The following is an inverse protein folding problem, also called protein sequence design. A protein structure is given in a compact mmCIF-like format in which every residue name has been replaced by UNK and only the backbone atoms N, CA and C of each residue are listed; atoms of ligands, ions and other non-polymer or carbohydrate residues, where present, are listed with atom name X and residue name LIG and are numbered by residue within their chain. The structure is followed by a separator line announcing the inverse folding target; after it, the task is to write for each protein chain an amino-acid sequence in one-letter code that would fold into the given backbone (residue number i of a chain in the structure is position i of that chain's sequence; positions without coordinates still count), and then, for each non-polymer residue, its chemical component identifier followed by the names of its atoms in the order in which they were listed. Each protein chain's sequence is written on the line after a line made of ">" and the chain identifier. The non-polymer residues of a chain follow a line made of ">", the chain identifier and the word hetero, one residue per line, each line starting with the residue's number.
data_IF_814751397788
#
_entry.id   IF_814751397788
#
_cell.length_a   1.000
_cell.length_b   1.000
_cell.length_c   1.000
_cell.angle_alpha   90.00
_cell.angle_beta   90.00
_cell.angle_gamma   90.00
#
_symmetry.space_group_name_H-M   'P 1'
#
loop_
_entity.id
_entity.type
_entity.pdbx_description
1 polymer ?
#
# COMPACT_ATOMS: atom_id res chain seq x y z
N UNK A 1 90.30 -11.33 -18.03
CA UNK A 1 89.19 -11.05 -18.10
C UNK A 1 88.25 -11.21 -19.67
N UNK A 2 87.27 -12.13 -19.32
CA UNK A 2 86.09 -12.01 -20.31
C UNK A 2 86.34 -13.57 -21.82
N UNK A 3 86.45 -14.71 -21.63
CA UNK A 3 85.38 -15.42 -22.00
C UNK A 3 84.70 -15.91 -23.41
N UNK A 4 85.22 -16.97 -24.17
CA UNK A 4 84.39 -17.81 -24.94
C UNK A 4 83.46 -17.48 -25.63
N UNK A 5 83.54 -17.37 -27.39
CA UNK A 5 83.27 -18.62 -28.04
C UNK A 5 81.96 -19.55 -27.89
N UNK A 6 80.89 -19.67 -28.64
CA UNK A 6 80.59 -20.55 -28.56
C UNK A 6 78.64 -20.64 -29.04
N UNK A 7 78.90 -21.40 -30.49
CA UNK A 7 77.31 -21.86 -31.48
C UNK A 7 75.95 -21.19 -31.63
N UNK A 8 75.87 -21.52 -32.96
CA UNK A 8 74.23 -21.31 -33.49
C UNK A 8 73.72 -22.68 -33.86
N UNK A 9 72.50 -22.78 -33.44
CA UNK A 9 71.91 -23.43 -34.18
C UNK A 9 71.06 -24.98 -33.26
N UNK A 10 69.62 -24.74 -33.20
CA UNK A 10 68.97 -26.34 -33.30
C UNK A 10 67.03 -25.83 -32.93
N UNK A 11 66.47 -24.66 -33.94
CA UNK A 11 65.52 -25.84 -35.05
C UNK A 11 64.46 -26.49 -34.37
N UNK A 12 63.49 -26.46 -34.07
CA UNK A 12 62.24 -27.29 -34.23
C UNK A 12 61.76 -28.63 -33.65
N UNK A 13 60.89 -28.34 -32.51
CA UNK A 13 59.99 -29.70 -32.16
C UNK A 13 58.31 -29.00 -32.14
N UNK A 14 57.73 -29.50 -33.16
CA UNK A 14 56.65 -29.25 -34.14
C UNK A 14 56.09 -30.74 -33.64
N UNK A 15 55.62 -30.81 -32.13
CA UNK A 15 54.87 -31.82 -32.02
C UNK A 15 53.64 -31.91 -32.52
N UNK A 16 52.78 -32.89 -33.50
CA UNK A 16 51.74 -33.00 -33.19
C UNK A 16 50.78 -33.35 -32.51
N UNK A 17 49.80 -32.33 -31.84
CA UNK A 17 48.86 -32.52 -30.72
C UNK A 17 47.70 -33.27 -31.79
N UNK A 18 47.57 -34.33 -31.36
CA UNK A 18 46.07 -35.25 -31.99
C UNK A 18 45.28 -34.99 -31.10
N UNK A 19 44.31 -33.61 -31.68
CA UNK A 19 43.01 -33.22 -31.19
C UNK A 19 42.27 -34.63 -30.98
N UNK A 20 42.64 -35.16 -29.93
CA UNK A 20 41.21 -35.86 -29.16
C UNK A 20 40.15 -34.99 -29.39
N UNK A 21 38.95 -35.70 -30.25
CA UNK A 21 38.15 -34.67 -30.03
C UNK A 21 37.12 -34.94 -29.14
N UNK A 22 37.25 -34.43 -27.85
CA UNK A 22 36.28 -34.72 -26.54
C UNK A 22 34.83 -35.45 -26.73
N UNK A 23 34.84 -35.99 -26.82
CA UNK A 23 32.88 -36.84 -27.16
C UNK A 23 32.33 -35.64 -26.26
N UNK A 24 31.36 -34.95 -27.05
CA UNK A 24 30.19 -34.69 -26.61
C UNK A 24 28.77 -35.35 -26.12
N UNK A 25 28.38 -35.04 -25.42
CA UNK A 25 26.98 -35.74 -24.55
C UNK A 25 25.82 -34.93 -25.70
N UNK A 26 24.89 -35.59 -26.53
CA UNK A 26 24.19 -35.10 -27.06
C UNK A 26 23.06 -35.82 -27.17
N UNK A 27 22.00 -35.34 -28.01
CA UNK A 27 20.74 -36.58 -27.91
C UNK A 27 20.35 -36.73 -29.78
N UNK A 28 19.64 -37.64 -29.85
CA UNK A 28 19.27 -38.14 -31.08
C UNK A 28 17.75 -38.32 -31.23
N UNK A 29 16.98 -38.59 -32.23
CA UNK A 29 15.92 -38.71 -32.43
C UNK A 29 14.71 -37.93 -31.26
N UNK A 30 15.13 -37.02 -30.83
CA UNK A 30 14.72 -36.49 -30.01
C UNK A 30 12.53 -35.76 -30.54
N UNK A 31 11.75 -36.02 -29.47
CA UNK A 31 10.58 -35.89 -29.97
C UNK A 31 9.52 -35.20 -28.85
N UNK A 32 8.95 -34.34 -29.10
CA UNK A 32 8.00 -33.60 -28.11
C UNK A 32 6.54 -34.12 -28.37
N UNK A 33 5.74 -34.81 -27.36
CA UNK A 33 4.33 -34.83 -27.85
C UNK A 33 3.61 -34.75 -26.88
N UNK A 34 2.70 -33.91 -27.33
CA UNK A 34 1.01 -33.55 -26.23
C UNK A 34 0.21 -34.07 -26.55
N UNK A 35 -0.08 -34.84 -25.77
CA UNK A 35 -1.39 -36.25 -25.84
C UNK A 35 -2.82 -35.34 -24.68
N UNK A 36 -3.75 -35.41 -25.58
CA UNK A 36 -5.13 -34.98 -24.58
C UNK A 36 -5.57 -36.55 -23.96
N UNK A 37 -6.23 -36.16 -22.98
CA UNK A 37 -7.30 -37.33 -22.44
C UNK A 37 -8.30 -37.50 -23.42
N UNK A 38 -8.06 -38.89 -24.22
CA UNK A 38 -9.50 -39.01 -25.22
C UNK A 38 -8.66 -39.37 -26.45
N UNK A 39 -7.69 -39.05 -26.58
CA UNK A 39 -6.88 -38.71 -28.28
C UNK A 39 -6.10 -40.34 -27.85
N UNK A 40 -6.96 -41.50 -28.98
CA UNK A 40 -6.57 -42.49 -29.33
C UNK A 40 -4.83 -42.36 -29.54
N UNK A 41 -4.13 -43.74 -29.33
CA UNK A 41 -2.29 -43.88 -29.99
C UNK A 41 -2.18 -42.97 -30.91
N UNK A 42 -1.67 -41.98 -30.99
CA UNK A 42 -1.29 -41.22 -32.50
C UNK A 42 -2.01 -39.80 -32.23
N UNK A 43 -3.06 -39.73 -31.23
CA UNK A 43 -3.88 -37.98 -31.54
C UNK A 43 -3.41 -36.82 -31.03
N UNK A 44 -1.88 -36.64 -30.92
CA UNK A 44 -1.16 -35.45 -30.16
C UNK A 44 -0.35 -35.09 -31.39
N UNK A 45 -0.09 -33.36 -30.89
CA UNK A 45 1.08 -32.76 -31.92
C UNK A 45 2.09 -33.50 -31.60
N UNK A 46 3.37 -33.55 -32.58
CA UNK A 46 4.49 -34.49 -32.37
C UNK A 46 5.24 -33.27 -33.23
N UNK A 47 6.47 -32.79 -32.52
CA UNK A 47 7.01 -31.87 -32.37
C UNK A 47 8.68 -32.90 -32.30
N UNK A 48 9.25 -32.11 -33.73
CA UNK A 48 11.01 -33.00 -33.55
C UNK A 48 12.17 -32.05 -32.84
N UNK A 49 12.84 -32.30 -31.89
CA UNK A 49 13.72 -31.48 -31.55
C UNK A 49 15.34 -31.83 -31.96
N UNK A 50 16.05 -30.67 -32.04
CA UNK A 50 17.25 -30.95 -32.55
C UNK A 50 18.24 -30.14 -31.37
N UNK A 51 19.02 -31.11 -31.19
CA UNK A 51 20.03 -30.28 -30.12
C UNK A 51 20.89 -28.94 -30.63
N UNK A 52 20.77 -28.46 -31.74
CA UNK A 52 21.41 -27.10 -31.65
C UNK A 52 20.43 -25.96 -32.03
N UNK A 53 19.13 -26.15 -32.03
CA UNK A 53 18.49 -25.41 -32.12
C UNK A 53 17.03 -25.32 -31.77
N UNK A 54 16.69 -24.30 -30.92
CA UNK A 54 15.67 -24.71 -30.19
C UNK A 54 14.45 -24.60 -30.73
N UNK A 55 13.00 -24.88 -30.75
CA UNK A 55 12.02 -25.09 -31.37
C UNK A 55 11.10 -23.64 -31.27
N UNK A 56 11.09 -22.89 -32.81
CA UNK A 56 10.58 -21.82 -32.57
C UNK A 56 9.10 -21.32 -32.06
N UNK A 57 8.43 -22.41 -32.39
CA UNK A 57 7.11 -22.36 -31.61
C UNK A 57 7.15 -22.41 -29.78
N UNK A 58 6.14 -22.27 -29.34
CA UNK A 58 5.92 -22.75 -27.97
C UNK A 58 4.84 -23.47 -27.91
N UNK A 59 5.12 -24.99 -27.30
CA UNK A 59 4.50 -25.95 -27.15
C UNK A 59 3.09 -25.78 -25.60
N UNK A 60 1.86 -25.75 -26.67
CA UNK A 60 0.79 -25.70 -25.11
C UNK A 60 0.46 -26.34 -24.53
N UNK A 61 0.27 -26.97 -23.00
CA UNK A 61 0.03 -28.11 -22.23
C UNK A 61 -1.33 -27.35 -21.53
N UNK A 62 -2.56 -28.00 -22.14
CA UNK A 62 -3.53 -28.26 -21.40
C UNK A 62 -3.88 -28.20 -20.16
N UNK A 63 -4.97 -28.72 -19.60
CA UNK A 63 -5.37 -28.85 -17.78
C UNK A 63 -5.30 -30.42 -18.00
N UNK A 64 -5.72 -31.09 -19.21
CA UNK A 64 -5.97 -32.31 -19.00
C UNK A 64 -5.36 -33.17 -19.96
N UNK A 65 -4.09 -32.09 -20.33
CA UNK A 65 -2.97 -32.95 -21.10
C UNK A 65 -1.95 -33.60 -21.04
N UNK A 66 -1.07 -34.40 -21.33
CA UNK A 66 0.45 -35.40 -20.82
C UNK A 66 1.27 -35.13 -21.76
N UNK A 67 2.70 -33.95 -21.84
CA UNK A 67 3.42 -33.75 -22.16
C UNK A 67 4.46 -35.40 -22.05
N UNK A 68 4.78 -35.74 -23.54
CA UNK A 68 5.83 -36.81 -23.10
C UNK A 68 7.11 -36.22 -24.34
N UNK A 69 8.31 -36.36 -23.78
CA UNK A 69 9.33 -36.00 -24.39
C UNK A 69 10.17 -37.77 -24.48
N UNK A 70 10.75 -38.26 -25.29
CA UNK A 70 11.13 -39.07 -25.64
C UNK A 70 12.05 -38.87 -26.40
N UNK A 71 13.71 -39.21 -26.47
CA UNK A 71 14.76 -39.08 -26.99
C UNK A 71 16.08 -40.17 -26.79
N UNK A 72 17.08 -39.97 -27.53
CA UNK A 72 18.20 -41.32 -27.90
C UNK A 72 19.33 -40.43 -26.84
N UNK A 73 19.98 -40.15 -25.73
CA UNK A 73 21.05 -40.02 -25.61
C UNK A 73 22.43 -40.14 -26.14
N UNK A 74 23.58 -39.38 -26.43
CA UNK A 74 24.30 -40.13 -27.33
C UNK A 74 25.48 -39.79 -27.18
N UNK A 75 26.77 -40.14 -26.72
CA UNK A 75 28.11 -39.88 -26.86
C UNK A 75 29.09 -39.69 -28.01
N UNK A 76 28.78 -38.76 -28.33
CA UNK A 76 29.69 -38.61 -29.76
C UNK A 76 28.21 -39.07 -30.67
N UNK A 77 28.29 -40.33 -31.46
CA UNK A 77 27.91 -40.85 -32.55
C UNK A 77 27.10 -42.64 -31.61
N UNK A 78 27.56 -42.68 -30.32
CA UNK A 78 27.09 -43.79 -29.61
C UNK A 78 26.33 -43.19 -28.69
N UNK A 79 25.07 -44.11 -29.04
CA UNK A 79 24.12 -44.51 -27.86
C UNK A 79 24.31 -44.88 -26.73
N UNK A 80 24.11 -44.44 -25.57
CA UNK A 80 24.60 -44.49 -24.30
C UNK A 80 24.17 -44.04 -23.16
N UNK A 81 24.11 -44.83 -21.70
CA UNK A 81 22.98 -44.15 -20.81
C UNK A 81 23.97 -43.16 -20.29
N UNK A 82 23.64 -41.57 -19.83
CA UNK A 82 24.55 -41.24 -19.20
C UNK A 82 24.31 -40.99 -17.74
N UNK A 83 25.04 -40.65 -16.71
CA UNK A 83 24.95 -40.58 -15.41
C UNK A 83 24.19 -39.83 -15.33
N UNK A 84 23.70 -38.34 -15.26
CA UNK A 84 22.45 -37.63 -15.12
C UNK A 84 21.77 -37.10 -16.75
N UNK A 85 20.62 -37.01 -16.73
CA UNK A 85 19.65 -36.99 -17.75
C UNK A 85 17.91 -35.95 -17.28
N UNK A 86 18.23 -34.50 -17.43
CA UNK A 86 17.03 -34.41 -16.46
C UNK A 86 16.79 -33.34 -17.84
N UNK A 87 15.23 -32.85 -17.96
CA UNK A 87 14.52 -31.81 -18.28
C UNK A 87 14.14 -30.91 -17.54
N UNK A 88 14.95 -29.75 -17.44
CA UNK A 88 14.60 -28.76 -16.82
C UNK A 88 13.68 -27.53 -17.41
N UNK A 89 12.61 -26.95 -16.63
CA UNK A 89 11.73 -26.20 -16.23
C UNK A 89 12.22 -24.16 -15.77
N UNK A 90 12.55 -23.99 -16.34
CA UNK A 90 13.00 -22.31 -15.50
C UNK A 90 12.11 -21.14 -15.77
N UNK A 91 11.56 -20.74 -15.01
CA UNK A 91 10.50 -19.17 -15.35
C UNK A 91 11.10 -18.34 -15.27
N UNK A 92 11.39 -17.26 -16.80
CA UNK A 92 11.84 -16.87 -17.04
C UNK A 92 12.06 -15.43 -15.99
N UNK A 93 10.74 -15.17 -15.11
CA UNK A 93 10.45 -13.66 -14.77
C UNK A 93 10.68 -14.33 -13.17
N UNK A 94 10.21 -15.03 -12.29
CA UNK A 94 10.63 -15.65 -10.97
C UNK A 94 12.24 -16.80 -10.64
N UNK A 95 12.32 -16.41 -11.80
CA UNK A 95 14.13 -17.07 -11.93
C UNK A 95 14.07 -18.88 -11.11
N UNK A 96 12.70 -19.59 -10.98
CA UNK A 96 12.29 -20.68 -10.64
C UNK A 96 13.16 -21.63 -11.34
N UNK A 97 13.10 -22.49 -11.01
CA UNK A 97 13.55 -23.70 -11.74
C UNK A 97 13.56 -25.05 -10.99
N UNK A 98 12.75 -26.01 -12.24
CA UNK A 98 12.36 -27.35 -11.33
C UNK A 98 13.08 -28.40 -12.26
N UNK A 99 13.58 -29.37 -12.00
CA UNK A 99 14.68 -30.19 -12.93
C UNK A 99 13.35 -31.85 -12.87
N UNK A 100 12.92 -32.28 -13.77
CA UNK A 100 12.36 -33.98 -14.08
C UNK A 100 12.97 -34.63 -14.17
N UNK A 101 13.34 -35.69 -13.96
CA UNK A 101 14.28 -36.92 -14.61
C UNK A 101 13.81 -37.76 -15.51
N UNK A 102 14.70 -37.80 -16.33
CA UNK A 102 14.58 -39.07 -17.76
C UNK A 102 14.64 -40.35 -17.21
N UNK A 103 14.02 -41.39 -17.49
CA UNK A 103 13.86 -42.56 -17.22
C UNK A 103 15.19 -43.01 -18.61
N UNK A 104 16.27 -43.08 -18.41
CA UNK A 104 16.70 -43.41 -19.67
C UNK A 104 17.36 -45.47 -19.20
N UNK A 105 17.20 -45.87 -20.49
CA UNK A 105 17.52 -47.53 -20.92
C UNK A 105 18.53 -47.33 -20.99
N UNK A 106 19.32 -48.66 -20.64
CA UNK A 106 20.81 -49.10 -21.04
C UNK A 106 21.37 -48.64 -22.72
N UNK A 107 20.22 -48.70 -23.65
CA UNK A 107 20.20 -48.17 -25.14
C UNK A 107 19.99 -46.93 -25.46
N UNK A 108 20.06 -46.15 -24.04
CA UNK A 108 20.37 -45.00 -24.57
C UNK A 108 18.79 -43.85 -24.91
N UNK A 109 17.90 -44.64 -24.97
CA UNK A 109 16.62 -44.31 -24.91
C UNK A 109 16.15 -43.37 -23.67
N UNK A 110 16.07 -42.25 -23.42
CA UNK A 110 15.09 -41.71 -22.55
C UNK A 110 13.93 -41.19 -22.95
N UNK A 111 13.04 -41.29 -21.64
CA UNK A 111 11.59 -40.94 -21.36
C UNK A 111 11.15 -40.07 -20.25
N UNK A 112 10.69 -38.75 -20.39
CA UNK A 112 9.50 -38.34 -19.53
C UNK A 112 8.36 -37.90 -19.36
N UNK A 113 7.65 -38.44 -18.87
CA UNK A 113 6.02 -37.68 -19.33
C UNK A 113 5.46 -36.79 -17.78
N UNK A 114 5.21 -35.90 -18.45
CA UNK A 114 4.78 -34.62 -17.39
C UNK A 114 3.51 -34.22 -17.74
N UNK A 115 2.72 -34.07 -16.33
CA UNK A 115 1.22 -33.86 -16.65
C UNK A 115 0.68 -32.25 -15.70
N UNK A 116 -0.05 -31.57 -15.61
CA UNK A 116 -0.33 -30.21 -14.71
C UNK A 116 0.01 -30.97 -13.70
N UNK A 117 -0.69 -32.13 -12.90
CA UNK A 117 -0.10 -32.39 -11.66
C UNK A 117 0.83 -32.65 -10.84
N UNK A 118 1.70 -32.98 -12.24
CA UNK A 118 3.24 -32.87 -11.88
C UNK A 118 4.13 -31.10 -11.34
N UNK A 119 3.38 -30.98 -12.22
CA UNK A 119 3.98 -29.41 -12.17
C UNK A 119 4.08 -28.54 -10.74
N UNK A 120 4.98 -27.92 -9.96
CA UNK A 120 4.79 -26.62 -9.22
C UNK A 120 3.37 -25.89 -9.37
N UNK A 121 3.10 -25.65 -8.60
CA UNK A 121 1.75 -24.54 -8.44
C UNK A 121 2.75 -23.16 -9.52
N UNK A 122 3.46 -22.63 -9.40
CA UNK A 122 4.68 -21.73 -9.41
C UNK A 122 4.43 -21.52 -11.03
N UNK A 123 4.59 -22.70 -11.28
CA UNK A 123 4.57 -22.44 -13.16
C UNK A 123 3.01 -23.07 -13.57
N UNK A 124 2.37 -23.21 -13.06
CA UNK A 124 0.76 -23.03 -13.53
C UNK A 124 0.23 -21.56 -13.21
N UNK A 125 0.88 -20.88 -13.02
CA UNK A 125 0.15 -19.62 -12.03
C UNK A 125 1.30 -18.67 -13.21
N UNK A 126 2.09 -19.13 -14.08
CA UNK A 126 3.22 -18.34 -15.02
C UNK A 126 2.51 -18.01 -16.41
N UNK A 127 2.34 -16.94 -16.94
CA UNK A 127 1.23 -16.16 -17.75
C UNK A 127 2.54 -16.19 -18.94
N UNK A 128 3.68 -16.31 -18.85
CA UNK A 128 5.08 -16.26 -20.08
C UNK A 128 5.20 -17.96 -19.88
N UNK A 129 5.37 -18.33 -21.47
CA UNK A 129 6.03 -19.44 -21.73
C UNK A 129 7.00 -19.51 -20.96
N UNK A 130 7.48 -20.89 -20.47
CA UNK A 130 8.53 -21.61 -19.39
C UNK A 130 9.57 -21.89 -19.99
N UNK A 131 10.82 -21.33 -20.60
CA UNK A 131 11.82 -22.07 -21.12
C UNK A 131 12.43 -23.94 -21.03
N UNK A 132 12.14 -24.96 -21.61
CA UNK A 132 12.82 -25.97 -21.23
C UNK A 132 13.71 -26.25 -21.98
N UNK A 133 14.89 -26.80 -20.79
CA UNK A 133 16.21 -27.39 -21.34
C UNK A 133 16.41 -28.49 -20.79
N UNK A 134 16.98 -29.08 -21.72
CA UNK A 134 17.83 -30.40 -21.48
C UNK A 134 19.36 -30.15 -21.00
N UNK A 135 19.45 -31.07 -19.68
CA UNK A 135 20.47 -31.56 -19.43
C UNK A 135 21.33 -33.11 -19.47
N UNK A 136 21.98 -33.38 -19.92
CA UNK A 136 22.65 -34.32 -20.36
C UNK A 136 24.20 -34.30 -19.64
N UNK A 137 24.98 -35.30 -18.34
CA UNK A 137 25.81 -35.33 -18.24
C UNK A 137 26.39 -36.41 -18.06
N UNK A 138 27.97 -36.98 -17.68
CA UNK A 138 28.03 -37.75 -17.56
C UNK A 138 29.18 -38.15 -16.73
N UNK A 139 30.31 -38.82 -15.99
CA UNK A 139 31.22 -39.10 -15.51
C UNK A 139 32.04 -39.20 -16.67
N UNK A 140 33.66 -38.51 -16.72
CA UNK A 140 34.14 -38.28 -17.61
C UNK A 140 34.78 -37.17 -18.24
N UNK A 141 35.44 -37.56 -19.43
CA UNK A 141 36.02 -36.57 -20.28
C UNK A 141 35.50 -35.87 -21.14
N UNK A 142 33.83 -36.21 -21.46
CA UNK A 142 33.02 -36.05 -22.39
C UNK A 142 32.56 -34.66 -21.94
N UNK A 143 32.51 -33.61 -22.80
CA UNK A 143 31.43 -32.31 -22.42
C UNK A 143 29.95 -32.62 -22.32
N UNK A 144 28.91 -32.33 -21.31
CA UNK A 144 28.29 -32.11 -20.71
C UNK A 144 27.25 -31.37 -21.79
N UNK A 145 26.25 -31.70 -22.03
CA UNK A 145 24.95 -31.18 -22.90
C UNK A 145 24.13 -30.11 -22.02
N UNK A 146 23.93 -29.10 -22.44
CA UNK A 146 23.11 -27.97 -21.56
C UNK A 146 22.93 -26.88 -22.51
N UNK A 147 21.52 -27.07 -23.25
CA UNK A 147 20.78 -25.91 -23.96
C UNK A 147 19.34 -25.69 -23.78
N UNK A 148 18.99 -24.96 -24.11
CA UNK A 148 17.26 -24.74 -24.15
C UNK A 148 16.79 -25.44 -25.90
N UNK A 149 15.69 -26.23 -25.51
CA UNK A 149 15.24 -27.09 -26.51
C UNK A 149 13.71 -26.72 -26.84
N UNK A 150 12.89 -25.92 -26.20
CA UNK A 150 11.65 -25.50 -26.77
C UNK A 150 10.93 -24.46 -25.45
N UNK A 151 9.86 -23.89 -25.80
CA UNK A 151 9.39 -23.08 -25.15
C UNK A 151 7.88 -23.99 -24.52
N UNK A 152 7.64 -23.88 -23.08
CA UNK A 152 6.20 -24.66 -22.96
C UNK A 152 4.87 -23.57 -22.22
N UNK A 153 4.47 -23.25 -23.03
CA UNK A 153 2.87 -22.28 -22.20
C UNK A 153 1.96 -23.24 -21.85
N UNK A 154 1.75 -23.16 -20.87
CA UNK A 154 0.97 -23.90 -19.97
C UNK A 154 -0.29 -22.95 -20.12
N UNK A 155 -1.57 -23.66 -20.47
CA UNK A 155 -3.13 -22.98 -20.45
C UNK A 155 -4.14 -23.59 -19.95
N UNK A 156 -4.24 -22.79 -18.83
CA UNK A 156 -5.18 -23.19 -17.86
C UNK A 156 -6.59 -22.79 -17.69
N UNK A 157 -7.84 -23.60 -17.24
CA UNK A 157 -8.95 -22.87 -17.33
C UNK A 157 -9.12 -22.20 -15.93
N UNK A 158 -9.75 -21.32 -16.31
CA UNK A 158 -9.77 -20.36 -14.93
C UNK A 158 -11.22 -20.46 -13.77
N UNK A 159 -11.86 -21.03 -13.95
CA UNK A 159 -12.57 -21.60 -13.74
C UNK A 159 -12.40 -22.52 -12.66
N UNK A 160 -11.35 -23.88 -12.58
CA UNK A 160 -10.84 -24.41 -11.75
C UNK A 160 -9.96 -23.39 -10.52
N UNK A 161 -10.47 -23.08 -9.43
CA UNK A 161 -9.05 -22.44 -8.42
C UNK A 161 -8.10 -23.71 -8.35
N UNK A 162 -7.06 -22.69 -7.89
CA UNK A 162 -5.57 -23.40 -7.74
C UNK A 162 -5.47 -23.07 -6.15
N UNK A 163 -5.16 -24.72 -5.23
CA UNK A 163 -4.78 -24.50 -3.72
C UNK A 163 -3.43 -23.67 -4.09
N UNK A 164 -3.22 -22.46 -3.95
CA UNK A 164 -2.42 -21.49 -3.80
C UNK A 164 -1.65 -21.66 -2.41
N UNK A 165 -0.74 -22.50 -1.74
CA UNK A 165 -0.01 -21.76 -0.54
C UNK A 165 0.05 -20.42 -0.07
N UNK A 166 0.12 -19.97 1.19
CA UNK A 166 0.24 -18.83 2.00
C UNK A 166 1.59 -18.73 1.48
N UNK A 167 1.68 -17.65 1.23
CA UNK A 167 3.74 -17.17 0.45
C UNK A 167 3.88 -17.30 1.86
N UNK A 168 5.42 -17.75 1.67
CA UNK A 168 6.58 -17.96 3.00
C UNK A 168 6.88 -16.94 3.89
N UNK A 169 6.87 -16.55 4.62
CA UNK A 169 6.76 -15.23 5.63
C UNK A 169 8.03 -14.72 5.34
N UNK A 170 8.22 -13.55 4.78
CA UNK A 170 9.08 -13.41 3.90
C UNK A 170 9.94 -11.54 5.36
N UNK A 171 10.79 -12.21 5.77
CA UNK A 171 11.58 -11.07 7.15
C UNK A 171 12.06 -9.35 6.00
N UNK A 172 11.24 -8.75 6.27
CA UNK A 172 11.24 -7.75 5.39
C UNK A 172 10.87 -6.20 6.21
N UNK A 173 11.20 -5.26 5.95
CA UNK A 173 10.43 -3.99 6.71
C UNK A 173 9.24 -3.88 6.32
N UNK A 174 8.14 -3.71 7.46
CA UNK A 174 6.69 -3.28 7.07
C UNK A 174 6.77 -1.93 6.66
N UNK A 175 5.55 -1.65 6.16
CA UNK A 175 5.18 -0.28 5.81
C UNK A 175 4.46 0.12 6.59
N UNK A 176 5.10 1.70 7.36
CA UNK A 176 4.86 2.73 8.22
C UNK A 176 3.57 2.99 7.95
N UNK A 177 2.74 3.06 9.83
CA UNK A 177 1.69 3.98 9.64
C UNK A 177 1.46 4.71 10.16
N UNK A 178 0.80 5.75 9.39
CA UNK A 178 0.33 7.01 10.04
C UNK A 178 -1.04 7.00 10.53
N UNK A 179 -0.74 8.36 11.63
CA UNK A 179 -2.10 7.83 12.68
C UNK A 179 -3.15 9.16 11.75
N UNK A 180 -4.13 8.84 11.24
CA UNK A 180 -5.04 9.83 11.03
C UNK A 180 -6.12 10.74 11.64
N UNK A 181 -6.04 11.52 11.91
CA UNK A 181 -6.43 12.54 13.01
C UNK A 181 -7.65 13.05 12.48
N UNK A 182 -8.48 13.39 13.17
CA UNK A 182 -9.79 13.92 13.15
C UNK A 182 -9.97 15.09 12.40
N UNK A 183 -10.97 15.35 10.97
CA UNK A 183 -10.88 16.66 10.60
C UNK A 183 -11.69 17.63 11.25
N UNK A 184 -11.01 18.72 11.59
CA UNK A 184 -11.64 20.17 12.05
C UNK A 184 -13.07 20.46 11.84
N UNK A 185 -13.83 20.60 12.74
CA UNK A 185 -15.54 21.09 12.55
C UNK A 185 -15.25 22.00 11.80
N UNK A 186 -16.44 22.20 10.42
CA UNK A 186 -16.33 23.16 9.70
C UNK A 186 -17.85 24.84 10.57
N UNK A 187 -16.90 25.32 10.36
CA UNK A 187 -18.21 26.76 10.82
C UNK A 187 -18.66 27.36 9.54
N UNK A 188 -19.86 27.89 10.10
CA UNK A 188 -20.47 27.89 8.90
C UNK A 188 -19.98 29.94 8.09
N UNK A 189 -20.70 29.76 7.05
CA UNK A 189 -19.96 31.05 6.14
C UNK A 189 -20.27 32.60 6.82
N UNK A 190 -19.53 33.25 7.26
CA UNK A 190 -18.90 34.61 8.01
C UNK A 190 -20.05 35.46 7.41
N UNK A 191 -20.57 35.53 5.91
CA UNK A 191 -21.24 36.68 5.74
C UNK A 191 -23.09 36.57 6.51
N UNK A 192 -23.20 35.01 6.34
CA UNK A 192 -24.25 34.65 7.45
C UNK A 192 -24.31 35.33 8.92
N UNK A 193 -23.36 34.94 9.65
CA UNK A 193 -23.49 34.93 10.70
C UNK A 193 -23.01 36.44 11.18
N UNK A 194 -22.77 37.19 10.00
CA UNK A 194 -22.74 39.01 10.56
C UNK A 194 -23.95 39.51 10.17
N UNK A 195 -25.12 38.69 9.18
CA UNK A 195 -26.25 39.30 9.07
C UNK A 195 -27.01 39.59 10.35
N UNK A 196 -26.77 38.07 10.91
CA UNK A 196 -27.63 37.58 12.05
C UNK A 196 -27.02 38.43 13.28
N UNK A 197 -25.98 38.89 13.08
CA UNK A 197 -25.12 39.78 14.40
C UNK A 197 -25.73 40.92 14.91
N UNK A 198 -25.80 41.52 13.39
CA UNK A 198 -26.52 43.11 13.17
C UNK A 198 -28.28 42.81 13.16
N UNK A 199 -28.60 41.95 13.00
CA UNK A 199 -30.26 41.98 13.21
C UNK A 199 -30.54 41.80 14.82
N UNK A 200 -29.55 40.87 15.72
CA UNK A 200 -29.17 41.20 16.98
C UNK A 200 -29.23 42.76 17.96
N UNK A 201 -28.07 42.78 17.06
CA UNK A 201 -27.44 44.12 17.46
C UNK A 201 -29.04 45.51 17.11
N UNK A 202 -29.28 45.28 16.03
CA UNK A 202 -30.63 46.00 15.50
C UNK A 202 -31.73 46.11 16.45
N UNK A 203 -32.25 45.52 16.91
CA UNK A 203 -33.19 44.82 18.24
C UNK A 203 -33.16 45.99 19.07
N UNK A 204 -32.00 46.55 19.63
CA UNK A 204 -31.77 47.56 20.73
C UNK A 204 -32.37 48.86 19.97
N UNK A 205 -31.89 49.53 18.48
CA UNK A 205 -32.63 50.51 18.56
C UNK A 205 -33.40 51.00 17.90
N UNK A 206 -34.21 49.73 17.54
CA UNK A 206 -35.64 49.12 17.49
C UNK A 206 -36.17 49.42 18.47
N UNK A 207 -35.92 48.67 19.40
CA UNK A 207 -37.02 48.47 21.22
C UNK A 207 -36.50 50.51 21.44
N UNK A 208 -35.28 51.09 21.23
CA UNK A 208 -35.33 52.55 22.00
C UNK A 208 -36.28 53.55 21.22
N UNK A 209 -36.22 52.95 19.88
CA UNK A 209 -37.44 53.82 19.31
C UNK A 209 -39.25 53.51 19.39
N UNK A 210 -39.19 52.39 19.81
CA UNK A 210 -40.60 52.13 20.17
C UNK A 210 -41.04 52.49 21.73
N UNK A 211 -39.76 52.73 22.43
CA UNK A 211 -39.77 53.31 23.60
C UNK A 211 -40.26 54.97 23.29
N UNK A 212 -39.51 55.52 22.74
CA UNK A 212 -39.75 56.70 22.21
C UNK A 212 -41.34 57.33 21.43
N UNK A 213 -41.45 56.54 21.02
CA UNK A 213 -43.02 56.15 20.38
C UNK A 213 -44.49 56.49 21.83
N UNK A 214 -44.04 55.55 22.52
CA UNK A 214 -44.49 55.08 23.52
C UNK A 214 -44.69 56.29 24.71
N UNK A 215 -43.78 57.62 24.57
CA UNK A 215 -43.46 58.39 25.16
C UNK A 215 -42.83 57.98 26.96
N UNK A 216 -41.70 57.18 26.78
CA UNK A 216 -40.96 57.09 27.61
C UNK A 216 -40.61 58.32 27.93
N UNK A 217 -39.81 58.43 29.16
CA UNK A 217 -39.29 59.74 29.21
C UNK A 217 -38.57 59.19 30.88
N UNK A 218 -37.36 60.49 30.85
CA UNK A 218 -37.01 60.92 32.39
C UNK A 218 -37.29 61.96 33.06
N UNK A 219 -38.30 61.99 33.09
CA UNK A 219 -39.21 63.48 33.62
C UNK A 219 -39.07 63.61 35.24
N UNK A 220 -38.43 62.53 35.72
CA UNK A 220 -38.50 62.07 37.38
C UNK A 220 -37.33 61.89 37.60
N UNK A 221 -36.31 61.96 37.00
CA UNK A 221 -35.15 61.80 36.97
C UNK A 221 -34.25 63.16 37.95
N UNK A 222 -34.76 64.66 37.80
CA UNK A 222 -34.07 65.64 38.21
C UNK A 222 -34.72 65.54 39.83
N UNK A 223 -35.97 65.00 40.10
CA UNK A 223 -36.20 65.09 41.27
C UNK A 223 -36.07 64.25 42.42
N UNK A 224 -35.74 62.99 41.48
CA UNK A 224 -35.13 61.67 42.23
C UNK A 224 -33.95 62.02 42.71
N UNK A 225 -32.97 62.86 41.68
CA UNK A 225 -31.34 63.08 42.41
C UNK A 225 -31.62 64.22 42.87
N UNK A 226 -32.62 64.79 43.65
CA UNK A 226 -32.81 66.51 44.31
C UNK A 226 -33.02 65.58 45.75
N UNK A 227 -33.86 64.96 46.04
CA UNK A 227 -34.29 64.27 47.35
C UNK A 227 -33.07 63.36 47.52
N UNK A 228 -32.90 62.48 46.74
CA UNK A 228 -31.94 61.14 47.53
C UNK A 228 -30.56 61.03 46.26
N UNK A 229 -30.37 62.00 46.19
CA UNK A 229 -28.67 61.90 45.45
C UNK A 229 -27.66 61.26 44.99
N UNK A 230 -27.39 60.86 47.02
CA UNK A 230 -26.58 59.64 47.05
C UNK A 230 -27.08 58.05 46.54
N UNK A 231 -28.66 57.68 47.19
CA UNK A 231 -28.88 56.47 47.28
C UNK A 231 -29.38 56.06 45.80
N UNK A 232 -29.78 57.33 45.18
CA UNK A 232 -30.13 57.00 43.48
C UNK A 232 -28.63 56.31 42.84
N UNK A 233 -27.97 57.71 42.70
CA UNK A 233 -26.61 57.61 42.50
C UNK A 233 -25.99 56.10 42.49
N UNK A 234 -25.80 55.82 43.59
CA UNK A 234 -24.50 54.79 44.10
C UNK A 234 -25.53 53.57 43.58
N UNK A 235 -26.82 53.23 43.66
CA UNK A 235 -28.03 52.39 43.32
C UNK A 235 -26.91 52.29 41.72
N UNK A 236 -27.83 53.28 40.95
CA UNK A 236 -27.54 53.01 39.72
C UNK A 236 -26.16 52.97 39.11
N UNK A 237 -25.05 53.46 39.82
CA UNK A 237 -23.51 53.20 39.39
C UNK A 237 -23.21 51.92 39.89
N UNK A 238 -24.21 50.77 41.03
CA UNK A 238 -23.64 49.78 41.56
C UNK A 238 -24.14 48.34 40.04
N UNK A 239 -25.54 48.97 39.45
CA UNK A 239 -25.79 48.46 38.60
C UNK A 239 -24.55 48.51 37.29
N UNK A 240 -24.65 49.39 36.69
CA UNK A 240 -23.49 49.57 35.94
C UNK A 240 -22.12 48.87 36.06
N UNK A 241 -21.91 49.08 37.72
CA UNK A 241 -20.41 48.25 37.72
C UNK A 241 -20.69 46.80 37.97
N UNK A 242 -22.00 46.11 38.30
CA UNK A 242 -22.01 44.65 38.09
C UNK A 242 -22.17 44.45 36.94
N UNK A 243 -22.79 44.93 35.84
CA UNK A 243 -22.43 44.69 34.07
C UNK A 243 -21.21 44.78 33.84
N UNK A 244 -20.14 46.10 34.70
CA UNK A 244 -19.18 46.02 34.10
C UNK A 244 -18.09 44.91 34.75
N UNK A 245 -18.42 44.10 35.83
CA UNK A 245 -17.69 42.92 36.53
C UNK A 245 -18.05 41.72 35.95
N UNK A 246 -19.55 41.71 35.23
CA UNK A 246 -19.68 40.77 34.16
C UNK A 246 -19.12 40.88 32.95
N UNK A 247 -18.77 41.64 32.56
CA UNK A 247 -18.46 41.99 31.02
C UNK A 247 -16.74 41.65 31.37
N UNK A 248 -16.54 41.93 32.47
CA UNK A 248 -14.71 41.68 32.79
C UNK A 248 -14.56 39.71 33.05
N UNK A 249 -15.79 39.17 33.52
CA UNK A 249 -15.31 38.05 33.38
C UNK A 249 -15.65 37.45 32.33
N UNK A 250 -16.54 37.98 31.79
CA UNK A 250 -16.61 37.33 30.46
C UNK A 250 -15.37 37.32 29.34
N UNK A 251 -14.50 38.07 29.57
CA UNK A 251 -13.04 38.78 28.71
C UNK A 251 -11.90 38.45 29.51
N UNK A 252 -11.62 38.63 30.61
CA UNK A 252 -10.14 38.21 31.57
C UNK A 252 -10.18 38.11 32.88
N UNK A 253 -11.01 38.36 33.75
CA UNK A 253 -11.46 38.06 35.19
C UNK A 253 -12.05 36.31 35.04
N UNK A 254 -11.53 35.96 36.20
CA UNK A 254 -11.45 34.38 36.77
C UNK A 254 -12.71 34.67 38.05
N UNK A 255 -13.21 33.33 37.95
CA UNK A 255 -14.40 33.03 39.34
C UNK A 255 -13.67 34.23 40.68
N UNK A 256 -12.75 33.98 40.65
CA UNK A 256 -12.50 34.13 42.26
C UNK A 256 -12.01 35.94 42.32
N UNK A 257 -11.84 36.33 41.40
CA UNK A 257 -12.22 37.89 41.04
C UNK A 257 -12.96 39.01 41.29
N UNK A 258 -14.14 37.63 40.34
CA UNK A 258 -15.63 37.96 40.07
C UNK A 258 -16.38 37.98 41.16
N UNK A 259 -15.85 36.98 41.93
CA UNK A 259 -17.58 36.46 42.94
C UNK A 259 -16.98 37.68 44.25
N UNK A 260 -15.53 38.56 44.87
CA UNK A 260 -14.93 39.19 45.95
C UNK A 260 -15.85 40.46 45.31
N UNK A 261 -15.60 40.77 44.18
CA UNK A 261 -15.92 41.85 43.50
C UNK A 261 -17.13 42.19 43.46
N UNK A 262 -18.26 41.76 43.00
CA UNK A 262 -19.63 40.97 43.00
C UNK A 262 -20.17 41.02 44.35
N UNK A 263 -19.34 40.77 44.89
CA UNK A 263 -20.19 40.62 47.05
C UNK A 263 -20.21 42.26 47.47
N UNK A 264 -19.06 42.70 46.84
CA UNK A 264 -18.35 44.13 47.60
C UNK A 264 -20.24 45.28 46.57
N UNK A 265 -19.66 44.95 45.37
CA UNK A 265 -21.00 45.92 44.44
C UNK A 265 -22.34 45.57 44.92
N UNK A 266 -22.50 44.46 44.85
CA UNK A 266 -24.03 44.06 45.68
C UNK A 266 -24.60 44.50 46.99
N UNK A 267 -23.45 44.72 47.62
CA UNK A 267 -23.69 44.57 49.14
C UNK A 267 -23.88 46.43 48.82
N UNK A 268 -23.36 46.97 48.13
CA UNK A 268 -23.67 48.59 48.19
C UNK A 268 -25.65 48.35 47.26
N UNK A 269 -25.29 47.88 46.23
CA UNK A 269 -26.52 47.76 45.45
C UNK A 269 -27.70 47.71 46.61
N UNK A 270 -27.38 46.77 47.63
CA UNK A 270 -28.83 46.38 48.72
C UNK A 270 -29.16 47.58 49.01
N UNK A 271 -27.58 48.13 49.72
CA UNK A 271 -28.07 49.24 50.44
C UNK A 271 -28.55 50.24 50.23
N UNK A 272 -27.95 50.71 49.17
CA UNK A 272 -28.44 51.75 48.36
C UNK A 272 -29.45 51.92 47.65
N UNK A 273 -29.96 50.47 46.86
CA UNK A 273 -31.42 50.24 46.47
C UNK A 273 -32.48 50.37 47.55
N UNK A 274 -32.39 49.99 48.49
CA UNK A 274 -33.63 49.85 50.17
C UNK A 274 -33.96 51.14 49.95
N UNK A 275 -32.75 52.15 49.64
CA UNK A 275 -32.98 53.34 50.07
C UNK A 275 -33.39 54.94 49.18
N UNK A 276 -33.26 54.04 47.62
CA UNK A 276 -33.93 54.90 46.62
C UNK A 276 -35.40 54.10 46.34
N UNK A 277 -35.46 53.07 46.96
CA UNK A 277 -36.84 52.35 46.40
C UNK A 277 -37.44 52.94 47.03
N UNK A 278 -36.70 52.73 48.80
CA UNK A 278 -38.20 53.66 49.63
C UNK A 278 -38.67 55.40 49.16
N UNK A 279 -37.72 56.11 49.04
CA UNK A 279 -37.83 57.09 48.05
C UNK A 279 -39.13 57.25 47.05
N UNK A 280 -38.76 56.18 46.54
CA UNK A 280 -39.55 56.14 45.11
C UNK A 280 -41.02 55.87 46.04
N UNK A 281 -41.43 55.33 46.37
CA UNK A 281 -42.37 54.67 47.47
C UNK A 281 -43.09 56.05 47.92
N UNK A 282 -42.03 56.68 48.86
CA UNK A 282 -42.63 57.77 49.44
C UNK A 282 -43.53 59.43 48.64
N UNK A 283 -42.45 59.16 47.43
CA UNK A 283 -43.28 60.08 46.08
C UNK A 283 -44.39 59.87 45.87
N UNK A 284 -44.70 58.41 45.53
CA UNK A 284 -45.93 57.78 45.41
C UNK A 284 -46.95 57.82 46.31
N UNK A 285 -46.41 57.51 47.76
CA UNK A 285 -47.80 58.01 48.71
C UNK A 285 -47.69 59.38 48.83
N UNK A 286 -46.94 60.51 48.65
CA UNK A 286 -47.22 62.04 48.54
C UNK A 286 -47.85 62.58 47.49
N UNK A 287 -48.06 61.78 46.32
CA UNK A 287 -48.92 62.34 44.67
C UNK A 287 -47.46 63.58 44.15
N UNK A 288 -46.43 63.04 44.58
CA UNK A 288 -45.12 64.02 43.97
C UNK A 288 -45.19 63.33 42.24
N UNK A 289 -45.71 62.45 42.00
CA UNK A 289 -45.49 62.00 40.70
C UNK A 289 -45.37 62.97 39.26
#
# INVERSE_FOLDING_TARGET
>A
MRVLHGFVSSLFLSGATIVSAASSWSFEDATVSVSSKGAGVGGGSKDKLSPSTPLQNSISLGATDTLKLLLTTAEGSTAKRPHQAFLTLADPTTGLEESFVLNVKDSGKAKVDLSHKDLPHQFLTCEKPIAASIVIASFGSSAPYKNKVFDLAITRDPNVPLGIPEPPVRYAAETEIHHIFREDPKSPPKLITIVFAAAVAGALPVLLGVWATLGANAGHLSKALGNATISHGLFYGSILAMEGIFFLYYTSWNLFQTLPAAAVVGFVAFLSGSRALTEVQERRLAELR
#
